data_IF_322948425715
#
_entry.id   IF_322948425715
#
_cell.length_a   1.000
_cell.length_b   1.000
_cell.length_c   1.000
_cell.angle_alpha   90.00
_cell.angle_beta   90.00
_cell.angle_gamma   90.00
#
_symmetry.space_group_name_H-M   'P 1'
#
loop_
_entity.id
_entity.type
_entity.pdbx_description
1 polymer ?
#
# COMPACT_ATOMS: atom_id res chain seq x y z
N UNK A 1 18.66 -15.34 29.72
CA UNK A 1 17.44 -15.51 30.55
C UNK A 1 16.34 -15.04 30.14
N UNK A 2 14.93 -15.18 29.53
CA UNK A 2 14.08 -14.84 29.58
C UNK A 2 13.22 -14.41 30.77
N UNK A 3 13.03 -12.75 31.14
CA UNK A 3 12.28 -12.36 31.44
C UNK A 3 10.77 -12.46 31.06
N UNK A 4 10.28 -13.24 31.90
CA UNK A 4 8.65 -13.25 32.49
C UNK A 4 7.81 -12.54 32.13
N UNK A 5 7.28 -11.91 30.79
CA UNK A 5 6.42 -10.21 30.80
C UNK A 5 5.20 -10.43 31.19
N UNK A 6 4.56 -11.86 31.80
CA UNK A 6 2.97 -11.62 31.53
C UNK A 6 2.24 -12.28 32.46
N UNK A 7 2.63 -11.09 33.87
CA UNK A 7 1.86 -11.01 35.06
C UNK A 7 1.18 -9.98 34.75
N UNK A 8 -0.28 -10.23 35.11
CA UNK A 8 -1.70 -8.83 34.79
C UNK A 8 -1.00 -7.99 36.39
N UNK A 9 -0.68 -7.25 35.72
CA UNK A 9 -0.66 -6.03 36.92
C UNK A 9 -1.73 -5.06 37.13
N UNK A 10 -2.58 -5.96 38.50
CA UNK A 10 -3.83 -4.90 38.77
C UNK A 10 -3.12 -3.49 39.73
N UNK A 11 -3.17 -2.44 39.02
CA UNK A 11 -2.38 -1.23 39.35
C UNK A 11 -4.13 -0.65 40.18
N UNK A 12 -4.09 0.36 41.21
CA UNK A 12 -5.27 1.06 41.40
C UNK A 12 -5.87 2.29 40.59
N UNK A 13 -5.40 1.96 39.38
CA UNK A 13 -5.58 2.60 38.38
C UNK A 13 -6.74 2.35 37.63
N UNK A 14 -7.32 1.00 37.75
CA UNK A 14 -8.31 0.06 37.12
C UNK A 14 -9.68 0.24 38.08
N UNK A 15 -9.02 0.58 39.39
CA UNK A 15 -10.62 0.89 39.88
C UNK A 15 -11.03 2.46 40.09
N UNK A 16 -10.30 3.04 39.60
CA UNK A 16 -10.63 4.74 39.12
C UNK A 16 -10.89 4.73 37.89
N UNK A 17 -10.39 3.78 37.15
CA UNK A 17 -11.08 3.47 35.12
C UNK A 17 -12.95 2.97 35.45
N UNK A 18 -12.57 2.06 36.42
CA UNK A 18 -14.55 1.97 36.17
C UNK A 18 -15.68 2.85 36.66
N UNK A 19 -15.14 4.10 37.52
CA UNK A 19 -16.34 5.26 37.92
C UNK A 19 -16.10 6.30 36.79
N UNK A 20 -14.81 6.19 35.90
CA UNK A 20 -15.25 7.58 35.54
C UNK A 20 -15.51 6.49 33.68
N UNK A 21 -16.14 5.22 33.77
CA UNK A 21 -16.77 4.48 32.27
C UNK A 21 -18.29 4.81 32.77
N UNK A 22 -18.59 4.69 33.97
CA UNK A 22 -20.27 4.52 33.77
C UNK A 22 -20.41 6.49 34.03
N UNK A 23 -19.75 7.25 34.36
CA UNK A 23 -19.74 8.10 33.74
C UNK A 23 -19.44 8.77 32.53
N UNK A 24 -18.96 8.01 31.53
CA UNK A 24 -19.15 7.98 30.57
C UNK A 24 -20.09 7.04 29.94
N UNK A 25 -20.57 6.68 30.20
CA UNK A 25 -21.99 5.52 30.06
C UNK A 25 -23.08 6.28 29.53
N UNK A 26 -23.20 7.40 31.15
CA UNK A 26 -24.57 7.86 31.74
C UNK A 26 -24.57 9.17 30.39
N UNK A 27 -23.79 10.10 30.20
CA UNK A 27 -23.35 10.69 29.46
C UNK A 27 -23.42 10.50 27.62
N UNK A 28 -23.15 9.23 27.63
CA UNK A 28 -23.29 8.89 26.06
C UNK A 28 -24.90 8.17 25.50
N UNK A 29 -25.78 8.01 26.84
CA UNK A 29 -26.98 8.09 26.51
C UNK A 29 -28.07 9.02 26.56
N UNK A 30 -27.49 10.37 26.99
CA UNK A 30 -28.03 11.78 26.61
C UNK A 30 -27.32 12.35 24.83
N UNK A 31 -26.55 11.82 24.41
CA UNK A 31 -25.24 11.87 22.98
C UNK A 31 -25.80 11.62 21.78
N UNK A 32 -27.24 10.43 22.16
CA UNK A 32 -27.27 9.81 20.98
C UNK A 32 -28.06 11.14 20.03
N UNK A 33 -27.36 12.19 19.43
CA UNK A 33 -28.01 12.89 18.56
C UNK A 33 -28.20 12.06 16.93
N UNK A 34 -29.18 11.69 16.91
CA UNK A 34 -29.81 10.98 15.49
C UNK A 34 -29.44 11.65 13.93
N UNK A 35 -27.84 12.12 13.98
CA UNK A 35 -28.26 12.67 12.76
C UNK A 35 -26.48 12.32 12.33
N UNK A 36 -26.70 10.71 12.21
CA UNK A 36 -25.26 10.26 11.13
C UNK A 36 -26.00 8.86 10.80
N UNK A 37 -27.52 9.41 10.15
CA UNK A 37 -28.07 7.71 8.89
C UNK A 37 -27.67 8.96 7.93
N UNK A 38 -26.29 9.41 7.28
CA UNK A 38 -25.87 9.86 6.09
C UNK A 38 -25.06 8.33 5.31
N UNK A 39 -25.60 7.92 4.70
CA UNK A 39 -24.94 6.40 4.01
C UNK A 39 -23.40 6.96 3.71
N UNK A 40 -22.57 5.94 4.06
CA UNK A 40 -20.92 6.53 4.26
C UNK A 40 -20.95 6.63 2.45
N UNK A 41 -21.06 5.04 2.22
CA UNK A 41 -21.18 5.04 0.16
C UNK A 41 -21.67 6.32 -0.41
N UNK A 42 -22.81 7.11 -0.25
CA UNK A 42 -23.03 7.84 -1.28
C UNK A 42 -22.11 8.94 -0.85
N UNK A 43 -21.14 9.45 0.04
CA UNK A 43 -20.36 10.49 0.56
C UNK A 43 -19.15 10.16 -0.33
N UNK A 44 -18.79 8.58 0.04
CA UNK A 44 -17.85 8.56 -1.01
C UNK A 44 -17.49 8.06 -2.52
N UNK A 45 -18.60 8.06 -2.71
CA UNK A 45 -18.85 8.02 -4.57
C UNK A 45 -18.90 9.55 -5.06
N UNK A 46 -19.26 10.55 -4.49
CA UNK A 46 -18.94 11.74 -5.01
C UNK A 46 -17.54 12.58 -4.88
N UNK A 47 -16.80 12.12 -4.72
CA UNK A 47 -15.49 12.88 -3.71
C UNK A 47 -14.29 12.43 -5.14
N UNK A 48 -14.19 13.19 -5.90
CA UNK A 48 -13.40 12.96 -6.32
C UNK A 48 -12.42 13.34 -6.02
N UNK A 49 -10.75 13.16 -6.18
CA UNK A 49 -9.68 13.46 -5.62
C UNK A 49 -9.26 14.44 -6.80
N UNK A 50 -8.36 15.40 -6.40
CA UNK A 50 -7.46 16.42 -7.33
C UNK A 50 -6.53 16.03 -7.79
N UNK A 51 -6.53 15.13 -9.17
CA UNK A 51 -5.45 14.37 -10.05
C UNK A 51 -6.48 13.38 -10.38
N UNK A 52 -7.52 12.55 -9.87
CA UNK A 52 -8.28 11.96 -10.71
C UNK A 52 -8.80 11.44 -11.45
N UNK A 53 -9.26 12.93 -12.44
CA UNK A 53 -9.23 13.26 -13.72
C UNK A 53 -7.87 12.88 -14.67
N UNK A 54 -7.71 12.23 -15.17
CA UNK A 54 -6.57 12.17 -16.62
C UNK A 54 -7.38 12.19 -17.34
N UNK A 55 -8.21 12.17 -17.85
CA UNK A 55 -9.31 12.06 -19.40
C UNK A 55 -8.60 13.13 -20.58
N UNK A 56 -7.92 14.43 -19.75
CA UNK A 56 -7.49 15.39 -20.43
C UNK A 56 -6.06 15.10 -20.58
N UNK A 57 -5.18 14.36 -20.22
CA UNK A 57 -3.78 14.29 -20.05
C UNK A 57 -2.89 13.67 -21.37
N UNK A 58 -2.37 14.06 -21.91
CA UNK A 58 -1.90 13.33 -23.46
C UNK A 58 -0.43 13.08 -22.64
N UNK A 59 -0.26 11.79 -22.46
CA UNK A 59 0.87 11.30 -21.95
C UNK A 59 1.97 10.85 -23.16
N UNK A 60 2.68 11.88 -23.41
CA UNK A 60 3.95 11.56 -24.30
C UNK A 60 5.00 11.00 -24.12
N UNK A 61 5.52 9.48 -24.54
CA UNK A 61 6.58 9.10 -24.40
C UNK A 61 7.12 8.84 -25.61
N UNK A 62 8.12 8.66 -25.85
CA UNK A 62 9.39 8.78 -26.41
C UNK A 62 9.42 7.06 -26.87
N UNK A 63 9.08 6.13 -27.66
CA UNK A 63 9.69 4.91 -27.52
C UNK A 63 10.47 4.92 -28.43
N UNK A 64 11.65 4.09 -27.63
CA UNK A 64 12.92 3.70 -28.23
C UNK A 64 12.92 2.44 -28.63
N UNK A 65 13.22 2.27 -30.21
CA UNK A 65 13.59 1.04 -30.48
C UNK A 65 14.96 0.16 -29.69
N UNK A 66 15.21 -0.81 -29.74
CA UNK A 66 15.84 -2.01 -29.45
C UNK A 66 17.39 -1.29 -30.33
N UNK A 67 18.10 -0.63 -29.90
CA UNK A 67 19.76 -0.92 -30.77
C UNK A 67 20.35 -2.20 -31.07
N UNK A 68 20.99 -1.99 -32.16
CA UNK A 68 21.99 -3.12 -32.95
C UNK A 68 22.46 -3.79 -31.49
N UNK A 69 23.31 -3.11 -30.86
CA UNK A 69 23.83 -3.82 -29.89
C UNK A 69 23.27 -4.17 -28.39
N UNK A 70 21.95 -3.94 -28.58
CA UNK A 70 21.09 -4.56 -27.41
C UNK A 70 20.29 -5.83 -27.55
N UNK A 71 19.90 -6.08 -26.37
CA UNK A 71 19.14 -7.69 -26.09
C UNK A 71 17.89 -7.72 -25.40
N UNK A 72 17.34 -8.43 -25.13
CA UNK A 72 16.22 -8.78 -24.10
C UNK A 72 16.28 -9.67 -23.18
N UNK A 73 16.59 -9.53 -22.28
CA UNK A 73 16.97 -11.12 -21.66
C UNK A 73 15.51 -11.47 -21.00
N UNK A 74 15.60 -12.89 -21.50
CA UNK A 74 14.30 -13.49 -21.34
C UNK A 74 13.98 -14.03 -19.61
N UNK A 75 14.89 -13.97 -18.76
CA UNK A 75 14.66 -14.01 -17.28
C UNK A 75 14.33 -13.12 -16.70
N UNK A 76 14.59 -11.65 -16.95
CA UNK A 76 14.53 -10.86 -15.97
C UNK A 76 13.74 -9.52 -17.06
N UNK A 77 13.71 -9.50 -17.86
CA UNK A 77 13.05 -8.89 -18.93
C UNK A 77 14.00 -7.63 -19.23
N UNK A 78 14.71 -7.36 -19.02
CA UNK A 78 15.77 -5.97 -18.83
C UNK A 78 16.32 -5.57 -20.62
N UNK A 79 16.68 -4.80 -21.20
CA UNK A 79 17.33 -4.81 -22.03
C UNK A 79 18.26 -4.48 -21.26
N UNK A 80 19.83 -5.15 -22.46
CA UNK A 80 20.95 -4.85 -21.92
C UNK A 80 21.93 -5.00 -23.04
N UNK A 81 22.66 -4.50 -22.88
CA UNK A 81 24.01 -4.34 -24.13
C UNK A 81 24.62 -5.86 -24.82
N UNK A 82 24.57 -6.23 -25.61
CA UNK A 82 25.24 -7.83 -25.83
C UNK A 82 27.01 -7.83 -25.17
N UNK A 83 27.16 -6.83 -24.52
CA UNK A 83 28.49 -7.31 -23.75
C UNK A 83 27.99 -7.99 -22.73
N UNK A 84 26.92 -7.77 -22.14
CA UNK A 84 26.32 -8.93 -20.69
C UNK A 84 25.41 -10.09 -21.33
N UNK A 85 25.72 -10.25 -22.36
CA UNK A 85 25.20 -11.55 -23.08
C UNK A 85 25.80 -12.81 -22.28
N UNK A 86 24.99 -13.90 -21.74
CA UNK A 86 26.04 -15.00 -21.48
C UNK A 86 25.47 -16.36 -21.82
N UNK A 87 24.04 -16.45 -22.40
CA UNK A 87 23.77 -17.57 -23.11
C UNK A 87 22.63 -17.33 -24.28
N UNK A 88 22.94 -17.78 -25.11
CA UNK A 88 22.18 -17.49 -26.80
C UNK A 88 21.67 -19.03 -27.04
N UNK A 89 19.93 -18.94 -27.09
CA UNK A 89 19.59 -20.40 -27.55
C UNK A 89 18.78 -20.21 -28.64
N UNK A 90 19.00 -20.12 -30.00
CA UNK A 90 18.23 -19.58 -31.40
C UNK A 90 17.11 -18.23 -30.59
N UNK A 91 17.12 -17.32 -30.09
CA UNK A 91 16.07 -16.25 -29.96
C UNK A 91 15.93 -16.12 -28.47
N UNK A 92 16.23 -17.39 -27.33
CA UNK A 92 16.17 -17.02 -26.23
C UNK A 92 18.06 -15.98 -25.89
N UNK A 93 17.78 -15.13 -25.40
CA UNK A 93 19.19 -14.14 -24.83
C UNK A 93 19.16 -14.37 -23.27
N UNK A 94 19.67 -14.30 -22.79
CA UNK A 94 20.04 -14.68 -20.95
C UNK A 94 21.23 -13.48 -20.51
N UNK A 95 20.74 -12.58 -19.95
CA UNK A 95 22.23 -12.14 -19.53
C UNK A 95 22.77 -12.44 -18.10
N UNK A 96 24.06 -12.13 -17.60
CA UNK A 96 24.90 -12.50 -16.74
C UNK A 96 24.58 -12.47 -15.56
N UNK A 97 23.87 -11.50 -15.12
CA UNK A 97 22.83 -11.99 -13.70
C UNK A 97 22.02 -12.52 -13.88
N UNK A 98 21.13 -13.45 -14.80
CA UNK A 98 20.02 -14.31 -14.82
C UNK A 98 21.03 -15.66 -15.05
N UNK A 99 21.84 -15.66 -15.61
CA UNK A 99 22.62 -17.31 -16.32
C UNK A 99 23.11 -18.15 -14.92
#
# INVERSE_FOLDING_TARGET
MATDYDAPRRSEADELAEDSLEELKARRNETQSGVVDVDEDASAENFELPGADLSGEELTFKVLPKQADEFTCSKCFLVHHRSRLAEDNGGVYICRDCA
#
